data_IF_059227279762
#
_entry.id   IF_059227279762
#
_cell.length_a   1.000
_cell.length_b   1.000
_cell.length_c   1.000
_cell.angle_alpha   90.00
_cell.angle_beta   90.00
_cell.angle_gamma   90.00
#
_symmetry.space_group_name_H-M   'P 1'
#
loop_
_entity.id
_entity.type
_entity.pdbx_description
1 polymer ?
#
# COMPACT_ATOMS: atom_id res chain seq x y z
N UNK A 1 -24.93 -7.48 -3.11
CA UNK A 1 -23.33 -7.16 -3.63
C UNK A 1 -23.27 -5.46 -3.77
N UNK A 2 -22.51 -5.28 -3.06
CA UNK A 2 -22.28 -3.52 -3.01
C UNK A 2 -21.48 -3.00 -4.23
N UNK A 3 -22.62 -2.05 -5.05
CA UNK A 3 -22.09 -2.03 -6.47
C UNK A 3 -21.87 -0.35 -6.26
N UNK A 4 -21.24 -0.05 -7.28
CA UNK A 4 -20.89 1.35 -7.74
C UNK A 4 -22.21 2.37 -7.85
N UNK A 5 -22.27 3.31 -7.72
CA UNK A 5 -24.04 3.79 -7.68
C UNK A 5 -23.55 5.39 -8.63
N UNK A 6 -24.02 5.26 -9.77
CA UNK A 6 -24.48 6.56 -10.38
C UNK A 6 -25.55 7.10 -10.17
N UNK A 7 -25.71 8.81 -9.85
CA UNK A 7 -26.91 9.06 -9.58
C UNK A 7 -27.22 10.98 -10.60
N UNK A 8 -27.33 10.20 -11.83
CA UNK A 8 -27.76 11.61 -12.46
C UNK A 8 -28.94 11.46 -13.25
N UNK A 9 -29.28 12.61 -14.08
CA UNK A 9 -30.02 12.44 -14.59
C UNK A 9 -29.92 12.97 -16.38
N UNK A 10 -28.61 13.12 -16.47
CA UNK A 10 -27.82 14.00 -17.49
C UNK A 10 -27.30 12.82 -18.80
N UNK A 11 -27.89 12.60 -19.28
CA UNK A 11 -27.57 11.04 -20.31
C UNK A 11 -26.14 11.19 -21.00
N UNK A 12 -25.34 12.33 -20.87
CA UNK A 12 -23.79 12.64 -21.60
C UNK A 12 -23.33 11.95 -20.61
N UNK A 13 -23.51 12.58 -19.34
CA UNK A 13 -22.65 12.35 -17.64
C UNK A 13 -22.63 10.95 -17.75
N UNK A 14 -23.92 10.28 -17.72
CA UNK A 14 -24.16 8.71 -18.02
C UNK A 14 -23.02 7.81 -18.53
N UNK A 15 -23.39 8.29 -20.06
CA UNK A 15 -23.03 7.75 -21.00
C UNK A 15 -21.07 7.54 -20.42
N UNK A 16 -20.43 8.87 -20.33
CA UNK A 16 -19.50 8.90 -20.19
C UNK A 16 -18.68 7.96 -18.90
N UNK A 17 -19.67 8.25 -17.91
CA UNK A 17 -18.90 7.66 -16.50
C UNK A 17 -19.34 5.79 -16.78
N UNK A 18 -20.55 5.55 -17.42
CA UNK A 18 -20.36 4.06 -18.14
C UNK A 18 -19.42 3.62 -18.84
N UNK A 19 -18.86 4.37 -19.57
CA UNK A 19 -17.44 4.45 -20.51
C UNK A 19 -16.57 3.74 -19.66
N UNK A 20 -16.27 4.50 -18.64
CA UNK A 20 -14.88 4.62 -17.63
C UNK A 20 -15.17 3.62 -16.52
N UNK A 21 -16.65 3.34 -16.07
CA UNK A 21 -16.74 2.22 -15.41
C UNK A 21 -16.39 0.64 -16.29
N UNK A 22 -16.84 1.04 -17.63
CA UNK A 22 -16.81 -0.41 -18.41
C UNK A 22 -14.97 -0.89 -18.98
N UNK A 23 -14.26 0.15 -18.61
CA UNK A 23 -12.99 0.48 -18.84
C UNK A 23 -12.38 -0.21 -17.46
N UNK A 24 -12.78 -0.07 -15.83
CA UNK A 24 -12.27 -0.74 -14.71
C UNK A 24 -13.27 -1.59 -14.84
N UNK A 25 -13.92 -2.42 -15.84
CA UNK A 25 -14.64 -3.88 -15.46
C UNK A 25 -14.90 -3.29 -14.56
N UNK A 26 -16.38 -3.13 -14.31
CA UNK A 26 -17.24 -2.44 -12.74
C UNK A 26 -18.30 -2.42 -13.76
N UNK A 27 -19.60 -2.88 -13.19
CA UNK A 27 -20.79 -2.59 -13.76
C UNK A 27 -22.00 -2.00 -12.50
N UNK A 28 -21.48 -0.62 -12.66
CA UNK A 28 -22.92 0.72 -12.04
C UNK A 28 -23.93 0.08 -11.71
N UNK A 29 -24.87 0.66 -10.73
CA UNK A 29 -26.34 0.93 -10.54
C UNK A 29 -26.42 1.91 -11.09
N UNK A 30 -27.18 2.45 -11.87
CA UNK A 30 -27.25 3.68 -12.23
C UNK A 30 -29.20 4.31 -12.16
N UNK A 31 -29.12 5.39 -11.17
CA UNK A 31 -30.25 6.00 -10.49
C UNK A 31 -30.69 7.36 -11.40
N UNK A 32 -31.76 7.50 -12.32
CA UNK A 32 -32.07 8.92 -12.73
C UNK A 32 -33.15 9.81 -11.63
N UNK A 33 -33.59 9.22 -10.39
CA UNK A 33 -34.45 9.09 -9.61
C UNK A 33 -33.77 9.29 -8.07
N UNK A 34 -32.85 10.50 -7.71
CA UNK A 34 -33.14 10.69 -6.31
C UNK A 34 -33.26 10.10 -5.30
N UNK A 35 -34.83 10.27 -5.14
CA UNK A 35 -35.93 9.32 -4.36
C UNK A 35 -35.50 7.77 -4.27
N UNK A 36 -35.13 7.55 -5.40
CA UNK A 36 -34.87 5.85 -5.54
C UNK A 36 -33.33 5.55 -5.24
N UNK A 37 -32.59 6.25 -5.41
CA UNK A 37 -31.05 6.36 -5.26
C UNK A 37 -30.69 6.18 -3.80
N UNK A 38 -31.64 6.85 -2.75
CA UNK A 38 -31.46 6.18 -1.44
C UNK A 38 -30.98 5.27 -0.61
N UNK A 39 -31.87 4.64 -1.33
CA UNK A 39 -31.64 2.87 -1.16
C UNK A 39 -30.31 2.47 -1.60
N UNK A 40 -30.22 2.25 -2.60
CA UNK A 40 -28.82 1.69 -3.30
C UNK A 40 -28.00 2.81 -2.44
N UNK A 41 -27.42 3.94 -2.12
CA UNK A 41 -26.66 4.80 -1.88
C UNK A 41 -26.34 4.15 -0.30
N UNK A 42 -27.08 3.27 0.55
CA UNK A 42 -26.72 2.77 1.95
C UNK A 42 -25.48 1.79 1.60
N UNK A 43 -25.83 0.85 0.30
CA UNK A 43 -25.03 -0.22 0.63
C UNK A 43 -23.72 0.08 -0.83
N UNK A 44 -24.12 1.17 -1.54
CA UNK A 44 -23.14 0.97 -3.09
C UNK A 44 -21.57 0.99 -2.17
N UNK A 45 -20.20 0.74 -2.86
CA UNK A 45 -18.96 1.14 -2.30
C UNK A 45 -18.67 2.25 -2.69
N UNK A 46 -19.16 2.61 -3.52
CA UNK A 46 -18.72 4.08 -4.51
C UNK A 46 -19.72 4.55 -4.80
N UNK A 47 -19.75 6.24 -4.47
CA UNK A 47 -21.31 6.65 -5.03
C UNK A 47 -20.83 7.72 -6.17
N UNK A 48 -20.94 7.74 -7.61
CA UNK A 48 -21.07 9.36 -8.07
C UNK A 48 -22.24 9.99 -8.68
N UNK A 49 -22.25 11.13 -8.08
CA UNK A 49 -23.59 11.85 -8.49
C UNK A 49 -23.45 13.32 -9.03
N UNK A 50 -24.06 13.15 -10.04
CA UNK A 50 -24.50 14.42 -10.85
C UNK A 50 -24.49 15.68 -10.50
N UNK A 51 -23.74 16.74 -10.67
CA UNK A 51 -24.13 18.15 -10.45
C UNK A 51 -25.20 18.42 -10.44
N UNK A 52 -26.19 17.73 -11.59
CA UNK A 52 -27.79 18.55 -12.01
C UNK A 52 -28.38 18.04 -10.99
N UNK A 53 -28.51 16.36 -10.19
CA UNK A 53 -29.01 16.18 -9.02
C UNK A 53 -28.70 16.32 -7.39
N UNK A 54 -27.59 16.65 -7.43
CA UNK A 54 -26.96 17.20 -5.75
C UNK A 54 -27.34 17.59 -5.02
N UNK A 55 -28.61 19.19 -5.78
CA UNK A 55 -28.98 19.71 -4.95
C UNK A 55 -30.22 19.22 -4.67
N UNK A 56 -31.09 18.44 -5.25
CA UNK A 56 -31.83 17.32 -4.75
C UNK A 56 -31.77 16.28 -3.94
N UNK A 57 -30.73 15.37 -4.44
CA UNK A 57 -29.85 14.86 -3.29
C UNK A 57 -29.78 15.26 -1.86
N UNK A 58 -29.23 16.48 -2.00
CA UNK A 58 -28.51 17.02 -0.40
C UNK A 58 -29.97 17.07 0.06
N UNK A 59 -31.73 17.39 -0.18
CA UNK A 59 -32.15 17.69 0.18
C UNK A 59 -32.92 16.86 1.16
N UNK A 60 -32.59 15.82 0.89
CA UNK A 60 -33.46 13.93 0.71
C UNK A 60 -32.30 13.78 2.08
N UNK A 61 -31.39 14.34 2.58
CA UNK A 61 -30.38 14.12 2.92
C UNK A 61 -29.96 12.63 3.34
N UNK A 62 -29.28 11.84 2.72
CA UNK A 62 -28.77 10.03 2.39
C UNK A 62 -27.60 10.30 3.62
N UNK A 63 -27.50 9.34 4.72
CA UNK A 63 -26.48 9.07 5.37
C UNK A 63 -25.53 9.21 5.06
N UNK A 64 -24.37 10.22 5.49
CA UNK A 64 -22.82 10.14 5.02
C UNK A 64 -22.40 8.79 5.30
N UNK A 65 -21.25 9.09 4.29
CA UNK A 65 -20.19 7.63 3.85
C UNK A 65 -19.38 8.54 3.25
N UNK A 66 -18.10 7.51 3.44
CA UNK A 66 -16.99 7.84 2.62
C UNK A 66 -17.50 7.09 0.91
N UNK A 67 -16.19 7.79 0.29
CA UNK A 67 -16.57 7.71 -0.94
C UNK A 67 -17.27 8.34 -2.28
N UNK A 68 -18.04 9.11 -1.87
CA UNK A 68 -19.09 9.89 -2.52
C UNK A 68 -17.90 11.04 -3.67
N UNK A 69 -18.60 11.24 -4.50
CA UNK A 69 -17.62 11.87 -5.58
C UNK A 69 -18.86 12.87 -6.45
N UNK A 70 -18.85 13.87 -6.18
CA UNK A 70 -19.83 14.89 -6.87
C UNK A 70 -19.23 14.70 -8.23
N UNK A 71 -19.64 14.83 -10.46
CA UNK A 71 -19.44 14.33 -11.01
C UNK A 71 -19.95 15.57 -11.97
N UNK A 72 -19.18 16.82 -13.08
CA UNK A 72 -19.37 17.63 -14.05
C UNK A 72 -18.92 17.42 -15.22
N UNK A 73 -19.81 17.79 -16.25
CA UNK A 73 -19.14 17.56 -17.07
C UNK A 73 -19.06 18.87 -18.01
N UNK A 74 -17.81 19.26 -18.57
CA UNK A 74 -17.79 21.28 -19.48
C UNK A 74 -18.24 22.47 -18.04
N UNK A 75 -17.13 22.07 -16.83
CA UNK A 75 -17.09 22.93 -15.87
C UNK A 75 -18.03 22.48 -14.82
N UNK A 76 -17.61 23.01 -13.64
CA UNK A 76 -18.20 22.64 -12.64
C UNK A 76 -18.84 24.10 -11.42
N UNK A 77 -20.35 24.19 -11.67
CA UNK A 77 -20.80 25.50 -11.20
C UNK A 77 -20.11 25.86 -9.67
N UNK A 78 -20.23 27.05 -8.38
CA UNK A 78 -19.68 27.04 -7.45
C UNK A 78 -20.70 26.66 -6.47
N UNK A 79 -22.49 26.15 -7.17
CA UNK A 79 -23.09 25.64 -5.99
C UNK A 79 -22.90 24.38 -5.80
N UNK A 80 -22.32 24.01 -6.93
CA UNK A 80 -21.71 22.11 -6.87
C UNK A 80 -20.74 21.99 -5.19
N UNK A 81 -19.73 23.25 -5.06
CA UNK A 81 -19.23 22.72 -3.62
C UNK A 81 -20.14 22.58 -2.37
N UNK A 82 -20.83 23.65 -2.49
CA UNK A 82 -22.14 23.53 -1.29
C UNK A 82 -22.93 22.25 -1.26
N UNK A 83 -23.13 21.61 -2.17
CA UNK A 83 -23.89 20.29 -2.39
C UNK A 83 -23.01 19.45 -2.18
N UNK A 84 -21.91 19.16 -2.31
CA UNK A 84 -20.32 18.51 -2.14
C UNK A 84 -20.37 18.66 -0.77
N UNK A 85 -19.87 19.40 0.30
CA UNK A 85 -19.80 19.31 1.44
C UNK A 85 -21.64 19.24 2.00
N UNK A 86 -23.12 19.16 1.72
CA UNK A 86 -23.83 18.73 2.15
C UNK A 86 -23.82 17.67 2.44
N UNK A 87 -23.69 16.78 1.16
CA UNK A 87 -23.26 15.33 0.74
C UNK A 87 -22.33 14.58 1.83
N UNK A 88 -21.29 15.23 1.95
CA UNK A 88 -20.07 14.91 2.50
C UNK A 88 -18.93 14.36 1.20
N UNK A 89 -19.27 14.71 0.17
CA UNK A 89 -18.44 14.45 -1.38
C UNK A 89 -17.03 14.54 -0.60
N UNK A 90 -16.21 13.57 -0.80
CA UNK A 90 -14.36 13.64 -0.79
C UNK A 90 -14.09 14.55 -1.85
N UNK A 91 -14.69 14.41 -3.04
CA UNK A 91 -14.42 15.32 -4.06
C UNK A 91 -15.37 16.10 -5.06
N UNK A 92 -14.99 16.94 -5.79
CA UNK A 92 -15.70 17.44 -6.54
C UNK A 92 -14.82 17.23 -7.95
N UNK A 93 -15.16 16.78 -9.23
CA UNK A 93 -14.64 16.06 -10.54
C UNK A 93 -15.36 16.96 -11.21
N UNK A 94 -14.31 17.21 -12.21
CA UNK A 94 -14.98 17.62 -14.22
C UNK A 94 -14.32 16.36 -14.93
N UNK A 95 -14.95 16.27 -15.40
CA UNK A 95 -14.75 15.55 -17.09
C UNK A 95 -14.63 16.08 -18.39
N UNK A 96 -13.55 15.77 -18.94
CA UNK A 96 -12.66 14.94 -19.14
C UNK A 96 -11.56 15.07 -18.40
N UNK A 97 -10.99 15.82 -17.92
CA UNK A 97 -10.23 16.20 -17.37
C UNK A 97 -9.55 15.24 -16.17
N UNK A 98 -10.37 14.82 -15.91
CA UNK A 98 -10.17 14.10 -14.75
C UNK A 98 -10.37 12.71 -14.76
N UNK A 99 -10.47 12.27 -16.27
CA UNK A 99 -11.02 10.75 -15.85
C UNK A 99 -9.97 9.09 -16.10
N UNK A 100 -9.16 9.66 -15.69
CA UNK A 100 -7.76 8.70 -15.59
C UNK A 100 -8.14 8.83 -13.81
N UNK A 101 -8.12 9.69 -13.05
CA UNK A 101 -8.03 9.74 -11.86
C UNK A 101 -9.70 8.91 -11.20
N UNK A 102 -10.75 9.38 -11.81
CA UNK A 102 -12.22 8.59 -11.97
C UNK A 102 -11.93 7.35 -12.13
N UNK A 103 -11.16 6.94 -13.24
CA UNK A 103 -11.14 5.20 -13.68
C UNK A 103 -10.54 4.66 -12.52
N UNK A 104 -9.03 5.40 -11.98
CA UNK A 104 -8.50 4.68 -10.77
C UNK A 104 -9.41 4.36 -9.54
N UNK A 105 -10.65 4.84 -9.25
CA UNK A 105 -11.59 5.24 -7.89
C UNK A 105 -12.41 4.18 -8.13
N UNK A 106 -13.07 4.04 -9.52
CA UNK A 106 -13.80 2.90 -9.73
C UNK A 106 -12.83 1.62 -9.77
N UNK A 107 -11.79 1.58 -10.39
CA UNK A 107 -11.33 0.33 -10.53
C UNK A 107 -10.51 0.12 -8.55
N UNK A 108 -10.40 1.30 -7.83
CA UNK A 108 -10.07 0.75 -6.60
C UNK A 108 -11.65 0.01 -5.45
N UNK A 109 -12.97 0.86 -5.49
CA UNK A 109 -14.34 0.13 -5.77
C UNK A 109 -14.57 -1.26 -6.05
N UNK A 110 -13.90 -1.24 -7.46
CA UNK A 110 -13.67 -3.22 -7.59
C UNK A 110 -12.99 -4.21 -6.43
N UNK A 111 -11.78 -3.42 -6.28
CA UNK A 111 -10.67 -4.24 -5.81
C UNK A 111 -10.83 -4.31 -3.96
N UNK A 112 -11.74 -3.04 -3.63
CA UNK A 112 -12.48 -2.85 -2.36
C UNK A 112 -13.37 -4.06 -1.91
N UNK A 113 -13.68 -5.05 -2.75
CA UNK A 113 -14.34 -6.68 -2.48
C UNK A 113 -12.94 -7.65 -1.82
N UNK A 114 -11.61 -7.48 -2.12
CA UNK A 114 -10.78 -8.14 -1.85
C UNK A 114 -10.25 -7.08 -0.01
N UNK A 115 -10.32 -8.46 0.80
CA UNK A 115 -9.94 -8.28 2.27
C UNK A 115 -8.15 -7.38 1.97
N UNK A 116 -8.71 -6.23 3.48
CA UNK A 116 -7.78 -5.22 2.99
C UNK A 116 -6.19 -5.89 3.54
N UNK A 117 -5.38 -4.93 2.19
CA UNK A 117 -3.96 -5.76 1.94
C UNK A 117 -3.26 -5.85 3.76
N UNK A 118 -2.76 -6.93 4.10
CA UNK A 118 -1.52 -7.10 5.15
C UNK A 118 -0.13 -6.32 5.42
N UNK A 119 -0.10 -5.13 5.49
CA UNK A 119 0.66 -4.09 5.63
C UNK A 119 1.93 -3.99 6.57
N UNK A 120 3.28 -4.49 6.46
CA UNK A 120 3.88 -4.53 6.93
C UNK A 120 5.32 -3.84 6.78
N UNK A 121 5.89 -3.19 7.62
CA UNK A 121 7.23 -2.48 7.86
C UNK A 121 8.28 -2.82 8.36
N UNK A 122 9.79 -3.14 8.11
CA UNK A 122 10.61 -3.61 8.37
C UNK A 122 11.59 -3.00 8.78
N UNK A 123 12.48 -3.00 9.84
CA UNK A 123 13.61 -1.58 9.83
C UNK A 123 14.56 -2.58 10.58
N UNK A 124 16.05 -2.42 10.70
CA UNK A 124 16.78 -2.56 11.47
C UNK A 124 17.12 -2.44 12.72
N UNK A 125 17.52 -3.01 13.99
CA UNK A 125 17.53 -2.91 15.16
C UNK A 125 19.18 -2.08 15.36
N UNK A 126 20.03 -2.87 13.63
CA UNK A 126 21.25 -2.48 14.03
C UNK A 126 21.81 -2.68 12.53
N UNK A 127 22.52 -1.80 12.48
CA UNK A 127 23.33 -1.48 11.16
C UNK A 127 23.86 -3.29 10.87
N UNK A 128 23.61 -3.68 9.46
CA UNK A 128 24.26 -5.26 8.94
C UNK A 128 22.90 -5.95 9.54
N UNK A 129 21.95 -5.79 10.18
CA UNK A 129 20.85 -6.97 10.80
C UNK A 129 20.43 -7.66 9.93
N UNK A 130 20.25 -7.21 8.81
CA UNK A 130 19.53 -7.91 7.25
C UNK A 130 18.03 -7.74 7.18
N UNK A 131 17.89 -6.06 7.22
CA UNK A 131 16.12 -5.35 7.57
C UNK A 131 15.92 -5.71 5.69
N UNK A 132 16.54 -5.22 4.89
CA UNK A 132 16.31 -5.24 3.68
C UNK A 132 16.23 -7.14 3.45
N UNK A 133 16.91 -7.45 3.47
CA UNK A 133 17.05 -8.91 2.95
C UNK A 133 15.79 -10.00 3.87
N UNK A 134 15.41 -9.41 4.68
CA UNK A 134 14.08 -10.09 5.37
C UNK A 134 12.74 -9.47 5.16
N UNK A 135 12.46 -7.41 4.67
CA UNK A 135 11.78 -7.32 3.29
C UNK A 135 11.35 -7.74 2.27
N UNK A 136 12.91 -8.06 1.49
CA UNK A 136 12.88 -9.01 0.21
C UNK A 136 12.48 -10.28 0.33
N UNK A 137 12.39 -11.18 1.34
CA UNK A 137 12.08 -12.37 1.76
C UNK A 137 10.61 -12.68 2.25
N UNK A 138 10.01 -11.28 2.93
CA UNK A 138 8.94 -11.46 3.08
C UNK A 138 7.91 -11.23 1.45
N UNK A 139 8.32 -10.00 0.83
CA UNK A 139 8.11 -10.09 -0.57
C UNK A 139 7.87 -11.14 -1.18
N UNK A 140 9.07 -12.16 -1.48
CA UNK A 140 8.78 -13.45 -2.56
C UNK A 140 8.34 -14.26 -1.58
N UNK A 141 7.98 -14.12 -0.62
CA UNK A 141 6.95 -15.57 -0.05
C UNK A 141 5.57 -15.31 -0.53
N UNK A 142 5.20 -13.73 -0.15
CA UNK A 142 3.91 -13.54 -0.07
C UNK A 142 3.48 -13.50 -1.62
N UNK A 143 4.61 -12.90 -2.68
CA UNK A 143 4.30 -12.85 -3.85
C UNK A 143 4.49 -13.92 -4.61
N UNK A 144 4.38 -15.31 -3.79
CA UNK A 144 4.31 -16.63 -4.34
C UNK A 144 2.86 -17.35 -3.96
N UNK A 145 1.98 -16.51 -3.31
CA UNK A 145 0.53 -16.54 -3.39
C UNK A 145 -0.54 -15.90 -3.16
N UNK A 146 0.06 -14.45 -3.93
CA UNK A 146 -0.89 -13.24 -4.56
C UNK A 146 -0.19 -11.88 -4.69
N UNK A 147 -0.56 -11.19 -5.01
CA UNK A 147 -0.27 -9.64 -5.71
C UNK A 147 0.48 -9.09 -4.25
N UNK A 148 1.85 -9.09 -4.24
CA UNK A 148 2.63 -8.21 -2.83
C UNK A 148 3.43 -7.33 -3.67
N UNK A 149 3.79 -6.62 -3.39
CA UNK A 149 4.61 -5.08 -3.18
C UNK A 149 5.65 -4.57 -2.40
N UNK A 150 6.87 -4.78 -2.48
CA UNK A 150 7.62 -4.22 -1.82
C UNK A 150 8.18 -2.44 -1.79
N UNK A 151 7.87 -1.49 -0.96
CA UNK A 151 8.28 -0.04 -1.04
C UNK A 151 9.97 0.12 -0.52
N UNK A 152 10.90 0.30 -1.27
CA UNK A 152 12.14 0.31 -0.70
C UNK A 152 12.12 1.88 -0.32
N UNK A 153 12.17 2.01 1.10
CA UNK A 153 11.80 3.83 1.28
C UNK A 153 13.24 3.63 2.43
N UNK A 154 14.43 2.97 2.09
CA UNK A 154 15.98 3.66 2.89
C UNK A 154 16.35 3.70 1.25
N UNK A 155 16.93 5.27 1.30
CA UNK A 155 17.89 5.67 0.43
C UNK A 155 19.31 5.81 0.63
N UNK A 156 19.93 4.83 1.75
CA UNK A 156 21.00 4.29 2.09
C UNK A 156 21.25 2.78 2.19
N UNK A 157 20.18 2.09 1.74
CA UNK A 157 20.08 0.35 1.50
C UNK A 157 21.22 0.33 0.13
N UNK A 158 21.26 -1.25 -0.07
CA UNK A 158 21.74 -1.85 -0.98
C UNK A 158 21.04 -1.36 -2.44
N UNK A 159 19.65 -0.96 -1.90
CA UNK A 159 18.47 -1.09 -3.13
C UNK A 159 17.71 -2.28 -3.30
N UNK A 160 16.43 -2.68 -2.93
CA UNK A 160 15.57 -3.66 -3.12
C UNK A 160 15.65 -4.34 -4.51
N UNK A 161 15.75 -3.74 -5.39
CA UNK A 161 16.27 -4.23 -6.66
C UNK A 161 17.65 -5.21 -6.77
N UNK A 162 18.56 -4.79 -6.65
CA UNK A 162 19.96 -5.59 -6.36
C UNK A 162 19.89 -6.59 -5.51
N UNK A 163 19.03 -6.62 -4.64
CA UNK A 163 19.06 -7.71 -3.31
C UNK A 163 17.90 -8.94 -4.08
N UNK A 164 17.02 -8.29 -5.24
CA UNK A 164 15.91 -9.53 -5.62
C UNK A 164 16.18 -9.70 -6.89
N UNK A 165 17.48 -8.96 -7.63
CA UNK A 165 18.20 -9.39 -9.04
C UNK A 165 16.63 -8.49 -9.90
N UNK A 166 16.54 -7.43 -9.71
CA UNK A 166 15.25 -6.84 -10.46
C UNK A 166 15.74 -5.55 -11.01
N UNK A 167 16.90 -5.11 -10.95
CA UNK A 167 18.01 -4.01 -11.23
C UNK A 167 17.61 -3.91 -12.61
N UNK A 168 17.50 -4.97 -13.28
CA UNK A 168 17.54 -5.34 -15.20
C UNK A 168 16.14 -5.03 -15.39
N UNK A 169 15.04 -5.00 -14.76
CA UNK A 169 13.43 -5.37 -14.84
C UNK A 169 13.32 -3.93 -15.44
N UNK A 170 12.69 -3.20 -16.58
CA UNK A 170 11.71 -1.84 -17.03
C UNK A 170 10.67 -1.76 -15.63
N UNK A 171 10.09 -0.98 -15.66
CA UNK A 171 9.18 -0.20 -14.93
C UNK A 171 9.56 0.86 -13.86
N UNK A 172 8.60 1.56 -13.47
CA UNK A 172 8.98 2.42 -12.53
C UNK A 172 9.56 2.63 -11.47
N UNK A 173 10.07 3.39 -11.14
CA UNK A 173 11.26 3.66 -10.10
C UNK A 173 10.39 5.31 -9.73
N UNK A 174 10.85 5.53 -7.72
CA UNK A 174 10.90 6.43 -6.79
C UNK A 174 10.88 7.87 -7.75
N UNK A 175 11.82 8.05 -8.56
CA UNK A 175 12.02 9.38 -9.25
C UNK A 175 10.74 9.46 -10.34
N UNK A 176 10.03 8.56 -11.30
CA UNK A 176 9.11 8.86 -12.23
C UNK A 176 7.65 8.76 -11.74
N UNK A 177 7.55 8.41 -9.89
CA UNK A 177 6.29 8.21 -9.25
C UNK A 177 6.45 9.74 -8.77
N UNK A 178 7.14 10.81 -8.08
CA UNK A 178 7.76 11.86 -7.81
C UNK A 178 7.12 12.94 -8.80
N UNK A 179 7.45 12.38 -9.93
CA UNK A 179 6.91 13.73 -11.22
C UNK A 179 5.38 13.51 -11.57
N UNK A 180 4.73 11.81 -10.85
CA UNK A 180 3.63 12.56 -10.88
C UNK A 180 2.39 13.29 -9.96
N UNK A 181 1.72 14.15 -10.47
CA UNK A 181 0.63 14.80 -10.19
C UNK A 181 -0.29 14.30 -9.89
N UNK A 182 -1.27 14.19 -8.43
CA UNK A 182 -2.41 13.53 -7.89
C UNK A 182 -2.18 12.00 -7.53
N UNK A 183 -3.19 11.97 -7.39
CA UNK A 183 -3.65 10.01 -6.85
C UNK A 183 -3.01 9.33 -7.04
N UNK A 184 -2.44 8.20 -6.79
CA UNK A 184 -1.84 6.60 -7.48
C UNK A 184 -2.98 5.89 -7.62
N UNK A 185 -3.06 5.36 -8.49
CA UNK A 185 -4.03 4.26 -8.72
C UNK A 185 -3.14 2.99 -8.62
N UNK A 186 -4.26 2.25 -8.03
CA UNK A 186 -3.75 0.81 -7.44
C UNK A 186 -2.80 -0.19 -8.44
N UNK A 187 -4.22 0.32 -9.20
CA UNK A 187 -3.59 -1.42 -10.70
C UNK A 187 -3.12 -0.22 -11.52
N UNK A 188 -2.72 0.78 -11.88
CA UNK A 188 -1.44 1.88 -12.40
C UNK A 188 -0.02 1.59 -11.85
N UNK A 189 -0.54 1.23 -10.48
CA UNK A 189 0.86 1.13 -9.54
C UNK A 189 1.21 -0.09 -9.67
N UNK A 190 0.49 -1.26 -9.94
CA UNK A 190 0.94 -2.38 -9.80
C UNK A 190 1.74 -3.02 -11.08
N UNK A 191 0.85 -2.47 -11.98
CA UNK A 191 1.35 -2.89 -13.40
C UNK A 191 2.20 -1.86 -14.26
N UNK A 192 2.81 -1.02 -13.61
CA UNK A 192 3.88 -0.08 -13.36
C UNK A 192 5.17 -0.20 -12.85
N UNK A 193 5.31 -1.05 -11.65
CA UNK A 193 6.10 -1.75 -10.67
C UNK A 193 7.06 -2.83 -11.59
N UNK A 194 8.22 -2.77 -11.75
CA UNK A 194 9.22 -3.81 -11.98
C UNK A 194 8.97 -5.09 -11.11
N UNK A 195 8.47 -6.07 -11.81
CA UNK A 195 7.80 -7.66 -11.31
C UNK A 195 8.25 -8.57 -11.91
N UNK A 196 8.35 -9.32 -10.71
CA UNK A 196 8.72 -11.31 -11.01
C UNK A 196 7.58 -11.86 -10.36
N UNK A 197 6.62 -12.37 -10.87
CA UNK A 197 5.57 -13.19 -10.49
C UNK A 197 4.58 -12.58 -9.71
N UNK A 198 4.44 -12.62 -8.45
CA UNK A 198 3.18 -12.07 -7.83
C UNK A 198 3.51 -10.53 -6.96
N UNK A 199 5.05 -10.13 -7.23
CA UNK A 199 5.88 -9.52 -6.46
C UNK A 199 6.56 -8.42 -7.19
N UNK A 200 5.88 -7.32 -6.91
CA UNK A 200 6.23 -5.63 -8.01
C UNK A 200 6.86 -5.24 -6.52
N UNK A 201 8.22 -3.92 -7.08
CA UNK A 201 9.03 -3.32 -6.03
C UNK A 201 9.26 -1.99 -6.84
N UNK A 202 8.78 -1.20 -5.76
CA UNK A 202 9.34 0.32 -5.98
C UNK A 202 10.19 0.70 -5.32
N UNK A 203 11.46 1.05 -5.83
CA UNK A 203 12.90 1.46 -5.63
C UNK A 203 13.71 2.38 -6.48
N UNK A 204 14.51 3.14 -6.12
CA UNK A 204 15.35 3.62 -6.93
C UNK A 204 15.89 3.40 -7.96
N UNK A 205 16.52 3.93 -9.17
CA UNK A 205 16.81 3.69 -10.23
C UNK A 205 18.27 3.64 -9.83
N UNK A 206 19.08 3.12 -11.21
CA UNK A 206 21.01 3.30 -10.74
C UNK A 206 21.29 4.36 -10.64
N UNK A 207 21.97 5.09 -9.71
CA UNK A 207 22.76 6.35 -9.44
C UNK A 207 22.63 7.28 -8.13
N UNK A 208 21.99 8.40 -8.83
CA UNK A 208 22.12 9.43 -7.32
C UNK A 208 20.55 9.10 -6.66
N UNK A 209 20.66 8.78 -5.55
CA UNK A 209 19.16 8.25 -4.70
C UNK A 209 19.04 9.71 -3.55
N UNK A 210 17.79 10.36 -3.53
CA UNK A 210 17.47 10.89 -2.97
C UNK A 210 16.20 10.81 -2.06
N UNK A 211 16.32 11.15 -0.90
CA UNK A 211 15.46 10.47 -0.05
C UNK A 211 13.87 11.20 -0.81
N UNK A 212 13.03 9.97 -0.87
CA UNK A 212 11.60 10.06 -1.18
C UNK A 212 11.03 11.41 -0.62
N UNK A 213 9.70 11.74 -0.93
CA UNK A 213 9.34 12.52 -0.22
C UNK A 213 8.10 11.58 0.54
N UNK A 214 7.69 12.66 2.03
CA UNK A 214 6.97 11.61 2.43
C UNK A 214 5.48 11.89 2.21
N UNK A 215 5.47 12.59 1.09
CA UNK A 215 3.46 12.66 0.54
C UNK A 215 3.67 11.68 -0.28
N UNK A 216 4.88 11.50 -1.48
CA UNK A 216 5.01 10.31 -2.57
C UNK A 216 5.18 8.90 -1.49
N UNK A 217 5.62 8.75 -0.35
CA UNK A 217 5.91 7.78 0.16
C UNK A 217 4.19 6.94 0.45
N UNK A 218 3.31 7.89 1.19
CA UNK A 218 2.40 7.80 1.50
C UNK A 218 0.95 7.57 0.63
N UNK A 219 1.40 8.18 -0.74
CA UNK A 219 0.87 7.50 -1.66
C UNK A 219 0.89 6.25 -2.33
N UNK A 220 1.77 6.07 -2.31
CA UNK A 220 2.81 4.33 -2.82
C UNK A 220 2.36 3.46 -1.93
N UNK A 221 2.35 3.88 -0.29
CA UNK A 221 1.80 3.01 0.50
C UNK A 221 0.28 2.49 0.53
N UNK A 222 -1.02 3.90 0.51
CA UNK A 222 -1.98 3.78 0.22
C UNK A 222 -2.54 3.38 -0.71
N UNK A 223 -2.02 3.43 -2.04
CA UNK A 223 -2.09 2.77 -3.55
C UNK A 223 -1.69 1.29 -3.50
N UNK A 224 -0.54 0.77 -3.03
CA UNK A 224 -0.29 -0.42 -2.92
C UNK A 224 -1.28 -1.33 -1.97
N UNK A 225 -1.48 -0.31 -0.88
CA UNK A 225 -2.40 -1.21 0.15
C UNK A 225 -3.98 -1.60 -0.15
N UNK A 226 -4.25 -0.93 -1.47
CA UNK A 226 -5.58 -1.44 -2.24
C UNK A 226 -5.09 -2.08 -3.81
N UNK A 227 -3.97 -1.79 -3.85
CA UNK A 227 -3.67 -2.91 -4.75
C UNK A 227 -3.37 -4.71 -4.44
N UNK A 228 -2.77 -4.73 -3.16
CA UNK A 228 -1.81 -6.12 -3.21
C UNK A 228 -2.59 -6.57 -1.91
N UNK A 229 -2.50 -8.12 -1.90
CA UNK A 229 -2.79 -8.83 -0.96
C UNK A 229 -1.75 -8.30 0.67
N UNK A 230 -0.14 -8.72 -0.21
CA UNK A 230 0.73 -7.98 1.11
C UNK A 230 1.69 -6.96 0.41
N UNK A 231 1.73 -6.09 1.38
CA UNK A 231 2.67 -4.86 1.39
C UNK A 231 3.50 -4.98 2.33
N UNK A 232 5.05 -4.87 1.98
CA UNK A 232 5.78 -4.68 2.79
C UNK A 232 6.91 -3.35 2.82
N UNK A 233 6.69 -2.18 3.32
CA UNK A 233 8.31 -1.20 3.28
C UNK A 233 9.21 -1.50 3.79
N UNK A 234 10.48 -1.48 3.47
CA UNK A 234 11.68 -1.75 4.01
C UNK A 234 12.17 0.07 3.91
N UNK A 235 11.86 0.03 5.74
CA UNK A 235 12.16 1.22 6.07
C UNK A 235 14.04 1.62 6.57
N UNK A 236 14.43 3.19 6.19
CA UNK A 236 15.30 3.37 7.00
C UNK A 236 15.64 3.71 8.78
N UNK A 237 16.55 3.12 9.31
CA UNK A 237 16.91 2.78 10.76
C UNK A 237 15.53 3.86 11.40
N UNK A 238 16.36 4.94 11.39
CA UNK A 238 15.70 6.58 12.02
C UNK A 238 15.06 7.44 11.19
N UNK A 239 14.22 8.04 11.59
CA UNK A 239 13.62 9.43 11.03
C UNK A 239 11.99 9.41 11.07
N UNK A 240 11.71 10.46 10.75
CA UNK A 240 10.27 11.19 10.75
C UNK A 240 9.50 10.08 9.63
N UNK A 241 10.15 9.51 8.50
CA UNK A 241 9.66 9.09 7.49
C UNK A 241 9.17 7.71 8.25
N UNK A 242 10.36 7.19 8.87
CA UNK A 242 10.18 6.35 9.72
C UNK A 242 9.00 5.77 10.43
N UNK A 243 9.01 6.82 11.42
CA UNK A 243 7.72 6.74 12.02
C UNK A 243 6.67 7.65 11.74
N UNK A 244 6.33 8.04 10.11
CA UNK A 244 4.77 8.65 9.63
C UNK A 244 4.44 7.03 9.12
N UNK A 245 5.13 6.28 8.57
CA UNK A 245 5.21 4.81 8.19
C UNK A 245 4.95 3.70 9.10
N UNK A 246 5.63 3.42 10.28
CA UNK A 246 5.31 3.13 11.25
C UNK A 246 3.92 2.97 11.95
N UNK A 247 3.26 4.08 11.95
CA UNK A 247 2.05 4.71 12.27
C UNK A 247 0.55 3.93 11.49
N UNK A 248 1.22 3.92 9.94
CA UNK A 248 0.12 3.49 9.12
C UNK A 248 0.10 2.23 8.30
N UNK A 249 0.75 1.67 9.34
CA UNK A 249 0.74 0.10 8.92
C UNK A 249 0.49 -1.10 10.08
N UNK A 250 0.02 -2.16 10.05
CA UNK A 250 -0.49 -3.28 10.87
C UNK A 250 0.67 -4.05 11.57
N UNK A 251 1.68 -3.59 11.06
CA UNK A 251 3.07 -4.26 11.91
C UNK A 251 4.02 -3.67 11.50
N UNK A 252 4.91 -3.88 12.59
CA UNK A 252 6.11 -3.54 12.60
C UNK A 252 7.27 -4.91 12.68
N UNK A 253 8.17 -4.85 11.74
CA UNK A 253 9.10 -5.92 12.49
C UNK A 253 10.76 -5.37 12.39
N UNK A 254 11.25 -5.63 13.58
CA UNK A 254 12.46 -4.97 13.75
C UNK A 254 13.35 -6.54 13.78
N UNK A 255 14.07 -5.99 12.73
CA UNK A 255 15.12 -7.45 12.87
C UNK A 255 16.86 -7.17 13.63
N UNK A 256 16.60 -8.04 14.69
CA UNK A 256 17.87 -7.98 15.63
C UNK A 256 18.84 -8.96 15.46
N UNK A 257 20.37 -8.50 16.22
CA UNK A 257 21.23 -9.60 16.08
C UNK A 257 20.98 -9.49 17.56
N UNK A 258 21.52 -11.13 17.83
CA UNK A 258 21.82 -11.63 19.26
C UNK A 258 23.23 -10.71 20.22
N UNK A 259 23.61 -9.97 20.11
CA UNK A 259 24.62 -9.59 20.69
C UNK A 259 24.56 -8.35 21.65
N UNK A 260 24.93 -8.07 22.39
CA UNK A 260 24.87 -6.64 23.53
C UNK A 260 24.60 -5.81 22.80
N UNK A 261 25.64 -5.02 21.77
CA UNK A 261 25.20 -3.72 21.39
C UNK A 261 24.04 -3.92 19.81
N UNK A 262 23.91 -5.10 19.75
CA UNK A 262 22.55 -5.07 18.47
C UNK A 262 21.68 -5.08 19.21
N UNK A 263 21.39 -6.04 20.32
CA UNK A 263 20.14 -5.44 21.24
C UNK A 263 19.73 -4.21 21.91
N UNK A 264 20.74 -3.55 22.24
CA UNK A 264 20.88 -2.19 22.97
C UNK A 264 20.44 -1.22 21.83
N UNK A 265 20.74 -1.13 20.66
CA UNK A 265 20.32 -0.86 19.92
C UNK A 265 19.17 -0.76 18.96
N UNK A 266 18.58 -1.97 19.15
CA UNK A 266 17.21 -2.55 19.04
C UNK A 266 16.20 -2.42 20.00
N UNK A 267 16.75 -1.93 20.92
CA UNK A 267 15.65 -1.63 21.83
C UNK A 267 15.51 -0.03 22.06
N UNK A 268 16.30 0.88 21.67
CA UNK A 268 16.10 2.53 21.35
C UNK A 268 15.57 2.24 19.87
N UNK A 269 15.51 1.17 19.18
CA UNK A 269 14.88 1.33 17.43
C UNK A 269 13.20 1.20 18.06
N UNK A 270 12.91 0.19 18.71
CA UNK A 270 12.03 -0.31 19.41
C UNK A 270 11.21 0.94 19.89
N UNK A 271 12.17 1.68 21.09
CA UNK A 271 11.10 2.85 21.62
C UNK A 271 10.76 3.73 21.09
N UNK A 272 11.79 4.08 19.66
CA UNK A 272 11.61 5.22 18.68
C UNK A 272 9.74 4.71 17.92
N UNK A 273 9.36 3.48 17.88
CA UNK A 273 8.15 3.40 17.07
C UNK A 273 7.12 3.74 17.36
N UNK A 274 6.42 4.01 18.40
CA UNK A 274 5.53 4.84 19.25
C UNK A 274 4.22 3.19 19.26
N UNK A 275 3.16 2.94 19.66
CA UNK A 275 2.31 2.42 20.17
C UNK A 275 1.81 1.51 18.98
N UNK A 276 2.66 1.26 17.97
CA UNK A 276 2.24 0.22 16.92
C UNK A 276 2.53 -1.05 17.77
N UNK A 277 2.02 -2.00 16.38
CA UNK A 277 2.23 -3.32 16.72
C UNK A 277 3.55 -4.16 16.33
N UNK A 278 4.33 -3.88 17.68
CA UNK A 278 5.56 -4.08 17.07
C UNK A 278 5.94 -5.84 17.23
N UNK A 279 7.27 -6.54 16.25
CA UNK A 279 7.45 -7.87 16.66
C UNK A 279 9.13 -7.83 16.16
N UNK A 280 9.54 -8.68 17.06
CA UNK A 280 11.51 -8.91 16.56
C UNK A 280 11.50 -10.14 16.21
N UNK A 281 12.72 -9.89 15.09
CA UNK A 281 12.92 -11.02 14.44
C UNK A 281 14.08 -11.26 14.54
N UNK A 282 14.96 -12.14 15.20
CA UNK A 282 16.03 -12.35 15.69
C UNK A 282 16.89 -13.42 14.51
N UNK A 283 18.05 -12.23 13.97
CA UNK A 283 19.12 -13.69 13.41
C UNK A 283 20.32 -13.31 13.98
N UNK A 284 20.23 -14.80 14.39
CA UNK A 284 21.20 -15.63 15.62
C UNK A 284 20.88 -16.73 16.41
N UNK A 285 21.71 -17.17 17.13
CA UNK A 285 20.81 -17.97 18.25
C UNK A 285 20.82 -17.21 19.00
N UNK A 286 19.92 -17.59 20.27
CA UNK A 286 19.51 -16.43 21.37
C UNK A 286 17.94 -17.17 22.01
N UNK A 287 18.15 -17.09 23.62
CA UNK A 287 16.79 -17.43 24.00
C UNK A 287 15.74 -16.19 23.61
N UNK A 288 15.00 -16.39 23.45
CA UNK A 288 13.85 -15.13 22.95
C UNK A 288 12.88 -14.78 24.47
N UNK A 289 12.83 -15.32 25.07
CA UNK A 289 12.24 -14.67 26.38
C UNK A 289 13.21 -13.51 26.78
N UNK A 290 14.51 -13.66 27.02
CA UNK A 290 15.54 -13.10 27.63
C UNK A 290 16.09 -11.45 26.33
N UNK A 291 15.51 -12.04 24.40
CA UNK A 291 15.62 -11.21 23.63
C UNK A 291 14.37 -10.27 24.00
N UNK A 292 13.19 -10.61 24.28
CA UNK A 292 12.10 -9.81 24.46
C UNK A 292 11.76 -9.33 25.38
N UNK A 293 12.76 -9.40 26.46
CA UNK A 293 12.92 -8.49 27.93
C UNK A 293 13.41 -7.30 27.95
N UNK A 294 14.63 -7.67 27.15
CA UNK A 294 16.40 -6.20 26.62
C UNK A 294 15.22 -5.47 25.69
N UNK A 295 14.75 -5.70 24.59
CA UNK A 295 14.13 -5.24 23.29
C UNK A 295 12.65 -4.52 23.73
N UNK A 296 11.77 -5.28 24.79
CA UNK A 296 10.41 -4.75 24.91
C UNK A 296 9.57 -5.12 24.49
N UNK A 297 9.88 -5.69 23.13
CA UNK A 297 8.80 -6.46 22.26
C UNK A 297 8.66 -7.69 22.29
N UNK A 298 7.80 -8.58 21.80
CA UNK A 298 7.97 -9.88 21.81
C UNK A 298 8.79 -10.66 20.13
N UNK A 299 9.41 -11.73 20.49
CA UNK A 299 10.11 -12.46 19.61
C UNK A 299 9.51 -12.82 18.25
N UNK A 300 8.90 -12.92 17.33
CA UNK A 300 8.16 -13.25 16.46
C UNK A 300 8.84 -14.70 15.49
N UNK A 301 9.93 -14.57 15.53
CA UNK A 301 10.64 -15.64 14.48
C UNK A 301 12.22 -15.52 15.43
N UNK A 302 13.13 -16.54 15.05
CA UNK A 302 14.66 -16.90 15.33
C UNK A 302 14.84 -17.45 14.16
N UNK A 303 15.92 -16.81 13.42
CA UNK A 303 16.26 -17.79 12.64
C UNK A 303 18.41 -17.30 12.71
N UNK A 304 18.47 -18.42 12.15
CA UNK A 304 20.00 -18.72 11.94
C UNK A 304 20.55 -17.94 10.79
N UNK A 305 21.99 -17.69 10.57
CA UNK A 305 22.69 -17.24 9.00
C UNK A 305 22.60 -17.69 7.71
N UNK A 306 21.72 -18.13 7.14
CA UNK A 306 21.36 -18.75 5.22
C UNK A 306 23.14 -18.61 4.44
N UNK A 307 23.54 -19.88 4.68
CA UNK A 307 24.54 -20.49 3.76
C UNK A 307 24.86 -19.72 2.16
N UNK A 308 25.41 -19.52 1.82
CA UNK A 308 25.43 -18.88 0.39
C UNK A 308 24.23 -17.76 0.05
N UNK A 309 23.80 -16.94 0.81
CA UNK A 309 22.53 -15.58 0.75
C UNK A 309 23.83 -15.00 -0.01
N UNK A 310 24.82 -14.55 -0.22
CA UNK A 310 25.85 -13.31 -0.55
C UNK A 310 25.58 -13.68 -2.15
N UNK A 311 26.30 -15.21 -2.05
CA UNK A 311 26.27 -15.48 -3.39
C UNK A 311 25.15 -15.17 -4.25
N UNK A 312 23.80 -16.16 -3.54
CA UNK A 312 23.13 -15.95 -4.35
C UNK A 312 22.16 -14.68 -5.07
N UNK A 313 22.21 -13.41 -4.16
CA UNK A 313 22.27 -12.28 -4.16
C UNK A 313 23.24 -11.50 -5.51
N UNK A 314 24.46 -11.82 -5.22
CA UNK A 314 25.07 -11.60 -6.67
C UNK A 314 24.86 -12.27 -7.52
N UNK A 315 24.18 -13.50 -8.03
CA UNK A 315 23.92 -14.05 -8.64
C UNK A 315 22.55 -13.88 -9.85
N UNK A 316 21.94 -12.91 -8.59
CA UNK A 316 20.38 -12.42 -8.74
C UNK A 316 19.74 -12.97 -8.58
N UNK A 317 19.59 -14.16 -8.13
CA UNK A 317 18.72 -15.08 -7.65
C UNK A 317 17.58 -14.96 -6.60
N UNK A 318 18.64 -13.79 -5.82
CA UNK A 318 17.76 -13.21 -4.26
C UNK A 318 17.74 -13.97 -3.10
N UNK A 319 16.91 -13.63 -2.41
CA UNK A 319 17.33 -13.91 -0.63
C UNK A 319 16.63 -15.66 -0.13
N UNK A 320 15.76 -15.90 -1.19
CA UNK A 320 14.72 -17.17 -1.03
C UNK A 320 14.58 -17.78 -2.49
N UNK A 321 15.78 -18.67 -2.63
CA UNK A 321 15.51 -19.88 -3.84
C UNK A 321 15.57 -20.95 -3.72
N UNK A 322 14.79 -21.26 -2.38
CA UNK A 322 14.22 -22.23 -1.68
C UNK A 322 12.64 -22.22 -1.10
N UNK A 323 11.68 -22.64 -1.38
CA UNK A 323 10.72 -22.46 -0.33
C UNK A 323 10.74 -23.00 1.04
N UNK A 324 11.57 -24.28 0.70
CA UNK A 324 12.34 -24.86 2.11
C UNK A 324 13.60 -24.28 3.19
N UNK A 325 14.19 -23.30 2.36
CA UNK A 325 14.93 -22.21 3.21
C UNK A 325 14.76 -21.62 4.83
N UNK A 326 15.94 -21.66 5.60
CA UNK A 326 15.22 -20.55 6.62
C UNK A 326 14.76 -19.02 6.19
N UNK A 327 15.01 -18.55 5.56
CA UNK A 327 14.23 -17.30 5.23
C UNK A 327 13.29 -17.13 5.08
N UNK A 328 12.83 -18.33 3.95
CA UNK A 328 11.42 -18.58 3.66
C UNK A 328 10.69 -18.96 4.76
N UNK A 329 11.29 -19.73 5.41
CA UNK A 329 9.87 -20.15 7.00
C UNK A 329 10.22 -19.07 7.67
N UNK A 330 11.37 -18.11 8.09
CA UNK A 330 11.08 -17.07 8.79
C UNK A 330 9.74 -16.10 8.36
N UNK A 331 10.12 -15.79 7.28
CA UNK A 331 9.30 -15.00 6.27
C UNK A 331 7.82 -15.42 6.90
N UNK A 332 7.53 -16.24 6.62
CA UNK A 332 6.15 -17.27 6.67
C UNK A 332 5.26 -17.19 7.94
N UNK A 333 6.53 -17.72 8.87
CA UNK A 333 6.08 -17.05 10.30
C UNK A 333 5.77 -15.70 10.37
N UNK A 334 6.61 -15.01 10.46
CA UNK A 334 6.35 -13.28 10.34
C UNK A 334 5.76 -12.81 9.80
N UNK A 335 4.76 -13.18 8.79
CA UNK A 335 3.70 -12.71 7.75
C UNK A 335 2.11 -13.42 8.32
N UNK A 336 2.33 -14.40 9.16
CA UNK A 336 1.36 -15.35 9.61
C UNK A 336 1.46 -14.36 11.15
N UNK A 337 2.39 -14.13 11.61
CA UNK A 337 2.30 -13.32 12.90
C UNK A 337 1.63 -11.69 12.38
N UNK A 338 2.23 -10.94 10.97
CA UNK A 338 1.47 -9.85 10.80
C UNK A 338 -0.09 -9.96 10.28
N UNK A 339 -0.42 -11.19 9.70
CA UNK A 339 -2.02 -10.82 9.14
C UNK A 339 -3.17 -11.61 11.12
N UNK A 340 -2.34 -11.91 12.02
CA UNK A 340 -3.42 -12.35 13.11
C UNK A 340 -3.83 -11.27 13.88
N UNK A 341 -3.32 -9.59 13.21
CA UNK A 341 -3.34 -8.41 14.27
C UNK A 341 -4.95 -7.59 13.67
#
# INVERSE_FOLDING_TARGET
MEMPLIVTRDPSLTDELLRLAAAAGVSPEVASDPGAAVRAWRTAALVLVGVDVAGELAGLGPPRRDGVHLVGCDGVPDRAFRHALALGAAHVVELPASGPWLLDVLSDAHDGRRAAATTVAVVGGSGGAGATTLACALGLVAGARGPACLLDVDPVGPGADRVLGFDRLDGARWGALEQTTGRLGSQSLRDALPRRGGLGVLTWAAGTRAAPQAFAVREALAAAARGHDVVVADLPRTGALTADVAGRVDAVLVVARPTLPGLAATARVVAGLGAGRVGVVVRGSSESRAVAQVVGAPVVATMADQRGLDEAVDLGRGPVWTQRGVLARTARQALAWCAAG
#
